data_IF_048975683518
#
_entry.id   IF_048975683518
#
_cell.length_a   1.000
_cell.length_b   1.000
_cell.length_c   1.000
_cell.angle_alpha   90.00
_cell.angle_beta   90.00
_cell.angle_gamma   90.00
#
_symmetry.space_group_name_H-M   'P 1'
#
loop_
_entity.id
_entity.type
_entity.pdbx_description
1 polymer ?
#
# COMPACT_ATOMS: atom_id res chain seq x y z
N UNK A 1 -23.44 -40.87 -9.78
CA UNK A 1 -24.00 -40.62 -8.19
C UNK A 1 -25.13 -41.76 -8.30
N UNK A 2 -24.83 -43.16 -7.06
CA UNK A 2 -25.86 -43.68 -6.78
C UNK A 2 -26.90 -43.47 -5.37
N UNK A 3 -27.89 -43.68 -5.30
CA UNK A 3 -28.08 -43.65 -3.87
C UNK A 3 -27.67 -43.81 -2.71
N UNK A 4 -26.88 -45.16 -2.61
CA UNK A 4 -26.30 -45.71 -1.29
C UNK A 4 -25.00 -44.90 -1.31
N UNK A 5 -24.83 -44.12 -2.72
CA UNK A 5 -23.66 -42.74 -2.09
C UNK A 5 -24.08 -42.30 -1.22
N UNK A 6 -25.42 -41.38 -1.72
CA UNK A 6 -26.31 -40.49 -0.79
C UNK A 6 -26.30 -41.05 0.69
N UNK A 7 -26.86 -42.17 0.93
CA UNK A 7 -26.63 -42.67 2.19
C UNK A 7 -25.72 -42.64 3.08
N UNK A 8 -24.79 -43.04 2.47
CA UNK A 8 -23.48 -43.23 3.32
C UNK A 8 -22.67 -42.31 3.04
N UNK A 9 -22.92 -41.12 2.47
CA UNK A 9 -22.17 -39.61 2.78
C UNK A 9 -23.58 -38.54 3.46
N UNK A 10 -24.44 -38.59 3.75
CA UNK A 10 -25.25 -38.48 4.97
C UNK A 10 -25.57 -39.06 6.40
N UNK A 11 -24.89 -40.19 6.73
CA UNK A 11 -24.43 -40.67 7.59
C UNK A 11 -23.36 -40.26 8.22
N UNK A 12 -22.15 -40.47 6.94
CA UNK A 12 -21.01 -39.79 7.69
C UNK A 12 -20.26 -37.97 7.51
N UNK A 13 -21.44 -37.55 6.96
CA UNK A 13 -21.67 -35.92 7.34
C UNK A 13 -22.68 -35.59 9.01
N UNK A 14 -23.67 -36.60 9.18
CA UNK A 14 -24.16 -36.83 10.82
C UNK A 14 -23.27 -37.12 12.01
N UNK A 15 -22.21 -37.90 11.01
CA UNK A 15 -21.23 -38.14 12.71
C UNK A 15 -20.36 -37.59 12.64
N UNK A 16 -20.05 -36.53 11.62
CA UNK A 16 -18.96 -35.69 11.79
C UNK A 16 -19.26 -34.40 12.95
N UNK A 17 -18.34 -34.53 14.20
CA UNK A 17 -17.82 -33.70 15.15
C UNK A 17 -18.21 -32.13 14.87
N UNK A 18 -17.51 -31.53 13.67
CA UNK A 18 -18.38 -30.63 13.34
C UNK A 18 -19.44 -29.92 12.79
N UNK A 19 -20.27 -30.66 12.29
CA UNK A 19 -21.62 -30.61 12.01
C UNK A 19 -22.63 -31.18 13.11
N UNK A 20 -22.28 -31.58 14.28
CA UNK A 20 -22.78 -32.02 15.18
C UNK A 20 -22.59 -31.27 16.39
N UNK A 21 -21.52 -31.04 16.37
CA UNK A 21 -21.39 -30.37 18.16
C UNK A 21 -21.59 -28.91 18.17
N UNK A 22 -22.40 -28.87 18.68
CA UNK A 22 -23.33 -27.31 18.63
C UNK A 22 -22.24 -26.07 18.90
N UNK A 23 -20.91 -26.55 19.09
CA UNK A 23 -19.77 -25.13 19.59
C UNK A 23 -19.72 -24.99 18.15
N UNK A 24 -19.05 -25.56 17.65
CA UNK A 24 -18.64 -25.67 15.65
C UNK A 24 -19.89 -25.69 14.60
N UNK A 25 -20.75 -26.00 15.15
CA UNK A 25 -21.86 -25.38 14.66
C UNK A 25 -22.19 -24.19 14.65
N UNK A 26 -22.55 -23.64 15.99
CA UNK A 26 -22.06 -21.99 15.68
C UNK A 26 -20.75 -21.70 15.48
N UNK A 27 -19.78 -21.58 15.42
CA UNK A 27 -18.67 -20.98 14.42
C UNK A 27 -18.97 -20.61 13.21
N UNK A 28 -19.28 -21.89 12.45
CA UNK A 28 -19.09 -21.76 11.49
C UNK A 28 -20.69 -21.27 10.56
N UNK A 29 -21.69 -21.45 11.57
CA UNK A 29 -22.77 -20.57 11.13
C UNK A 29 -21.99 -18.69 11.47
N UNK A 30 -21.34 -18.45 12.48
CA UNK A 30 -21.06 -16.93 12.34
C UNK A 30 -19.76 -16.80 11.19
N UNK A 31 -18.54 -17.63 10.87
CA UNK A 31 -18.33 -17.64 10.23
C UNK A 31 -19.08 -17.46 8.79
N UNK A 32 -19.65 -18.34 8.51
CA UNK A 32 -20.82 -17.78 7.13
C UNK A 32 -21.26 -16.66 6.78
N UNK A 33 -21.62 -16.12 8.47
CA UNK A 33 -22.45 -14.50 8.16
C UNK A 33 -21.65 -13.73 8.34
N UNK A 34 -19.86 -13.52 8.63
CA UNK A 34 -18.93 -13.25 8.27
C UNK A 34 -18.67 -13.38 6.44
N UNK A 35 -18.84 -14.50 6.17
CA UNK A 35 -18.71 -14.67 4.37
C UNK A 35 -20.03 -14.42 3.51
N UNK A 36 -20.91 -13.54 4.06
CA UNK A 36 -21.93 -12.99 3.29
C UNK A 36 -21.32 -11.53 2.79
N UNK A 37 -21.28 -11.58 1.09
CA UNK A 37 -20.65 -10.13 0.20
C UNK A 37 -21.11 -8.96 1.68
N UNK A 38 -20.08 -8.55 2.20
CA UNK A 38 -20.39 -7.02 2.73
C UNK A 38 -20.82 -6.46 1.91
N UNK A 39 -21.85 -5.48 2.52
CA UNK A 39 -22.12 -4.08 1.75
C UNK A 39 -21.02 -3.25 0.95
N UNK A 40 -21.45 -2.69 0.15
CA UNK A 40 -20.35 -1.74 -0.66
C UNK A 40 -19.72 -0.76 0.13
N UNK A 41 -21.05 -0.55 1.04
CA UNK A 41 -20.57 0.76 2.01
C UNK A 41 -19.61 0.90 3.35
N UNK A 42 -19.90 -1.19 3.90
CA UNK A 42 -18.72 -1.72 4.63
C UNK A 42 -17.74 -2.16 4.25
N UNK A 43 -17.38 -2.62 3.54
CA UNK A 43 -16.01 -2.64 2.11
C UNK A 43 -15.48 -1.15 2.57
N UNK A 44 -15.76 -0.21 1.75
CA UNK A 44 -15.67 1.22 2.21
C UNK A 44 -15.07 1.57 3.15
N UNK A 45 -15.67 1.36 4.49
CA UNK A 45 -15.25 2.03 6.03
C UNK A 45 -14.33 0.67 6.07
N UNK A 46 -14.32 -0.48 5.87
CA UNK A 46 -12.76 -1.27 6.34
C UNK A 46 -11.79 -0.92 5.75
N UNK A 47 -11.81 -0.85 4.39
CA UNK A 47 -10.74 -0.09 3.24
C UNK A 47 -10.08 1.39 4.16
N UNK A 48 -10.69 2.08 5.00
CA UNK A 48 -10.51 3.12 5.57
C UNK A 48 -9.96 3.54 7.25
N UNK A 49 -10.53 1.89 7.54
CA UNK A 49 -10.36 1.41 8.77
C UNK A 49 -8.68 1.21 8.71
N UNK A 50 -8.11 1.26 10.10
CA UNK A 50 -6.70 0.32 10.29
C UNK A 50 -6.92 -0.75 10.24
N UNK A 51 -6.87 -1.47 9.84
CA UNK A 51 -7.07 -3.02 9.63
C UNK A 51 -5.77 -3.99 10.01
N UNK A 52 -5.57 -4.95 10.70
CA UNK A 52 -3.97 -5.97 11.32
C UNK A 52 -3.75 -6.21 9.62
N UNK A 53 -4.19 -6.41 9.05
CA UNK A 53 -3.08 -6.65 7.61
C UNK A 53 -2.85 -5.65 7.42
N UNK A 54 -3.44 -4.22 6.94
CA UNK A 54 -2.23 -2.99 6.71
C UNK A 54 -0.91 -2.94 8.26
N UNK A 55 -0.95 -3.25 9.40
CA UNK A 55 -0.20 -3.17 10.40
C UNK A 55 1.08 -4.08 9.88
N UNK A 56 0.61 -5.42 9.58
CA UNK A 56 1.59 -6.38 8.83
C UNK A 56 2.12 -5.99 7.72
N UNK A 57 2.11 -4.75 7.07
CA UNK A 57 2.56 -4.66 5.68
C UNK A 57 3.88 -3.41 6.22
N UNK A 58 2.86 -2.58 6.85
CA UNK A 58 3.62 -1.60 7.62
C UNK A 58 5.23 -1.80 8.24
N UNK A 59 5.21 -3.36 9.03
CA UNK A 59 6.09 -3.44 9.70
C UNK A 59 7.20 -4.91 8.92
N UNK A 60 6.25 -4.93 7.81
CA UNK A 60 7.49 -5.63 6.69
C UNK A 60 8.75 -5.29 6.35
N UNK A 61 9.90 -6.11 6.62
CA UNK A 61 11.43 -5.42 6.52
C UNK A 61 11.83 -5.28 5.26
N UNK A 62 11.01 -6.33 4.12
CA UNK A 62 10.84 -6.21 2.69
C UNK A 62 9.84 -4.88 1.66
N UNK A 63 9.13 -3.94 2.81
CA UNK A 63 8.60 -3.28 1.85
C UNK A 63 8.78 -2.37 0.98
N UNK A 64 8.34 -2.70 -0.51
CA UNK A 64 9.01 -1.47 -1.49
C UNK A 64 8.43 0.03 -1.48
N UNK A 65 9.41 0.93 -2.15
CA UNK A 65 8.71 2.23 -1.71
C UNK A 65 7.52 2.38 -2.67
N UNK A 66 6.94 1.51 -3.04
CA UNK A 66 6.24 1.66 -4.50
C UNK A 66 4.59 1.00 -3.27
N UNK A 67 5.01 -0.02 -2.62
CA UNK A 67 3.94 -0.27 -1.47
C UNK A 67 3.60 0.72 -0.50
N UNK A 68 4.48 1.36 0.08
CA UNK A 68 4.36 2.23 1.05
C UNK A 68 3.69 3.54 0.70
N UNK A 69 4.09 4.26 -0.49
CA UNK A 69 3.05 5.36 -1.67
C UNK A 69 2.04 4.81 -1.69
N UNK A 70 1.70 3.33 -2.41
CA UNK A 70 0.11 2.82 -2.52
C UNK A 70 -0.29 2.53 -0.48
N UNK A 71 0.01 2.46 0.25
CA UNK A 71 -0.54 2.32 1.78
C UNK A 71 -0.56 3.58 1.98
N UNK A 72 -0.18 4.99 1.74
CA UNK A 72 -0.31 6.54 2.04
C UNK A 72 -1.25 6.90 1.31
N UNK A 73 -1.62 6.70 -0.23
CA UNK A 73 -2.65 6.98 -1.44
C UNK A 73 -3.95 6.00 -1.12
N UNK A 74 -3.53 4.94 0.04
CA UNK A 74 -4.65 4.48 0.77
C UNK A 74 -6.41 4.83 0.26
N UNK A 75 -6.13 6.05 0.61
CA UNK A 75 -8.06 6.57 1.14
C UNK A 75 -8.58 6.78 -0.14
N UNK A 76 -7.49 7.10 -1.57
CA UNK A 76 -8.09 7.23 -3.25
C UNK A 76 -7.96 5.83 -3.41
N UNK A 77 -7.66 5.09 -3.21
CA UNK A 77 -7.47 3.59 -3.80
C UNK A 77 -9.03 3.28 -3.23
N UNK A 78 -9.57 3.42 -2.02
CA UNK A 78 -10.89 3.52 -1.50
C UNK A 78 -12.26 3.85 -2.02
N UNK A 79 -11.98 4.82 -2.62
CA UNK A 79 -12.96 5.70 -3.47
C UNK A 79 -12.98 5.27 -4.76
N UNK A 80 -11.86 5.08 -5.11
CA UNK A 80 -12.00 4.19 -6.48
C UNK A 80 -12.57 2.54 -6.69
N UNK A 81 -12.41 1.72 -5.94
CA UNK A 81 -13.04 1.03 -5.54
C UNK A 81 -14.54 0.86 -5.09
N UNK A 82 -14.91 1.98 -4.19
CA UNK A 82 -16.05 2.08 -3.67
C UNK A 82 -16.96 2.49 -5.26
N UNK A 83 -16.25 3.00 -6.44
CA UNK A 83 -16.58 3.20 -7.43
C UNK A 83 -16.98 2.43 -8.70
N UNK A 84 -16.02 1.80 -8.22
CA UNK A 84 -15.75 -0.19 -9.33
C UNK A 84 -16.77 -0.65 -8.49
N UNK A 85 -17.14 -0.90 -7.80
CA UNK A 85 -18.39 -1.61 -7.03
C UNK A 85 -19.88 -1.18 -7.21
N UNK A 86 -19.70 -0.35 -7.39
CA UNK A 86 -21.10 0.80 -7.41
C UNK A 86 -21.37 0.40 -9.22
N UNK A 87 -20.06 0.81 -10.36
CA UNK A 87 -20.46 0.65 -11.23
C UNK A 87 -21.27 -0.71 -11.65
N UNK A 88 -20.23 -1.96 -10.97
CA UNK A 88 -20.68 -3.78 -11.48
C UNK A 88 -21.96 -3.43 -10.60
N UNK A 89 -22.58 -2.99 -9.31
CA UNK A 89 -23.99 -3.44 -9.23
C UNK A 89 -25.09 -2.85 -10.07
N UNK A 90 -24.50 -1.56 -10.34
CA UNK A 90 -24.92 -0.87 -11.88
C UNK A 90 -25.54 -1.78 -12.83
N UNK A 91 -24.36 -2.35 -13.36
CA UNK A 91 -24.60 -3.32 -14.58
C UNK A 91 -24.89 -4.79 -14.15
N UNK A 92 -25.04 -5.25 -12.80
CA UNK A 92 -25.92 -5.74 -12.56
C UNK A 92 -27.24 -5.57 -12.38
N UNK A 93 -28.20 -5.12 -11.98
CA UNK A 93 -29.24 -4.47 -12.20
C UNK A 93 -29.70 -3.12 -13.19
N UNK A 94 -29.76 -3.39 -14.09
CA UNK A 94 -30.42 -2.53 -15.04
C UNK A 94 -31.47 -1.62 -14.74
N UNK A 95 -32.08 -1.91 -13.35
CA UNK A 95 -33.64 -1.16 -12.88
C UNK A 95 -32.96 -0.01 -12.08
N UNK A 96 -31.56 0.25 -11.27
CA UNK A 96 -30.50 1.05 -10.78
C UNK A 96 -30.36 2.24 -11.20
N UNK A 97 -31.11 3.29 -10.81
CA UNK A 97 -31.11 4.53 -11.70
C UNK A 97 -29.61 5.11 -11.07
N UNK A 98 -28.34 4.83 -10.61
CA UNK A 98 -27.25 5.07 -10.82
C UNK A 98 -26.45 5.62 -12.20
N UNK A 99 -26.31 6.85 -12.36
CA UNK A 99 -25.05 7.58 -13.51
C UNK A 99 -24.34 6.92 -13.45
N UNK A 100 -24.10 5.80 -14.38
CA UNK A 100 -22.35 5.53 -14.79
C UNK A 100 -21.80 6.23 -15.12
N UNK A 101 -21.30 7.37 -14.54
CA UNK A 101 -20.34 8.37 -14.74
C UNK A 101 -18.65 7.67 -14.20
N UNK A 102 -18.03 7.71 -15.49
CA UNK A 102 -17.07 6.68 -15.49
C UNK A 102 -16.03 7.10 -14.11
N UNK A 103 -15.11 5.88 -13.61
CA UNK A 103 -14.34 5.98 -12.28
C UNK A 103 -13.38 6.71 -12.63
N UNK A 104 -12.85 7.23 -13.95
CA UNK A 104 -11.76 8.30 -14.34
C UNK A 104 -10.72 8.77 -13.61
N UNK A 105 -11.76 9.98 -13.08
CA UNK A 105 -11.53 10.64 -12.23
C UNK A 105 -10.64 10.42 -10.82
N UNK A 106 -11.55 9.31 -10.06
CA UNK A 106 -10.78 8.51 -9.26
C UNK A 106 -9.46 7.84 -9.51
N UNK A 107 -9.66 6.86 -10.76
CA UNK A 107 -8.28 6.80 -11.29
C UNK A 107 -7.32 7.77 -11.52
N UNK A 108 -7.77 8.86 -11.77
CA UNK A 108 -6.20 9.70 -12.34
C UNK A 108 -6.08 10.18 -10.29
N UNK A 109 -6.51 10.34 -9.83
CA UNK A 109 -6.57 11.32 -8.45
C UNK A 109 -5.86 9.73 -7.75
N UNK A 110 -6.02 8.93 -7.65
CA UNK A 110 -5.02 7.79 -7.18
C UNK A 110 -3.48 7.39 -7.62
N UNK A 111 -3.60 7.50 -8.86
CA UNK A 111 -2.39 7.64 -9.98
C UNK A 111 -1.33 9.01 -9.44
N UNK A 112 -1.97 10.13 -9.63
CA UNK A 112 -1.24 11.20 -9.06
C UNK A 112 -0.37 11.26 -7.98
N UNK A 113 -1.88 10.83 -6.70
CA UNK A 113 -0.90 10.78 -5.31
C UNK A 113 -0.10 9.22 -5.26
N UNK A 114 0.10 8.52 -5.66
CA UNK A 114 1.20 7.52 -5.70
C UNK A 114 2.54 7.83 -6.27
N UNK A 115 2.05 9.23 -7.77
CA UNK A 115 3.87 9.29 -8.40
C UNK A 115 3.96 10.47 -7.80
N UNK A 116 3.24 11.25 -6.68
CA UNK A 116 4.20 12.71 -5.97
C UNK A 116 4.46 12.16 -4.75
N UNK A 117 3.73 10.41 -3.77
CA UNK A 117 4.23 10.25 -2.80
C UNK A 117 5.70 9.27 -2.93
N UNK A 118 5.61 9.05 -4.03
CA UNK A 118 6.79 7.87 -4.81
C UNK A 118 7.83 9.00 -4.51
N UNK A 119 7.61 10.00 -5.22
CA UNK A 119 8.75 11.08 -5.86
C UNK A 119 9.47 12.06 -4.45
N UNK A 120 8.39 11.95 -3.04
CA UNK A 120 8.52 12.56 -2.11
C UNK A 120 9.70 11.47 -1.11
N UNK A 121 9.30 10.14 -1.21
CA UNK A 121 9.81 8.94 -0.45
C UNK A 121 11.13 8.84 -1.05
N UNK A 122 11.84 8.96 -2.48
CA UNK A 122 13.03 9.17 -2.86
C UNK A 122 13.95 10.09 -2.72
N UNK A 123 12.98 11.35 -2.67
CA UNK A 123 14.14 12.67 -2.19
C UNK A 123 14.51 12.40 -0.76
N UNK A 124 13.55 12.01 0.30
CA UNK A 124 13.76 11.79 1.56
C UNK A 124 15.03 10.44 1.94
N UNK A 125 14.88 10.08 1.26
CA UNK A 125 15.60 8.56 0.84
C UNK A 125 16.82 8.87 0.88
N UNK A 126 16.87 9.88 -0.33
CA UNK A 126 18.50 10.53 -1.24
C UNK A 126 19.17 11.14 0.12
N UNK A 127 18.23 12.61 0.85
CA UNK A 127 18.43 13.29 1.60
C UNK A 127 18.90 12.36 2.43
N UNK A 128 18.68 11.51 3.62
CA UNK A 128 18.47 10.59 4.54
C UNK A 128 20.04 10.09 4.08
N UNK A 129 20.21 9.46 3.02
CA UNK A 129 21.41 8.89 2.21
C UNK A 129 22.68 9.74 2.37
N UNK A 130 22.61 10.80 2.27
CA UNK A 130 23.23 11.96 2.18
C UNK A 130 23.85 12.44 3.77
N UNK A 131 23.03 12.24 4.74
CA UNK A 131 23.09 12.77 5.87
C UNK A 131 23.84 11.62 6.71
N UNK A 132 23.63 10.27 6.15
CA UNK A 132 24.35 8.95 7.48
C UNK A 132 25.76 9.15 6.61
N UNK A 133 25.39 9.39 5.51
CA UNK A 133 27.00 8.84 4.69
C UNK A 133 27.82 10.04 4.52
N UNK A 134 27.55 11.10 5.16
CA UNK A 134 28.27 12.37 5.72
C UNK A 134 28.64 13.59 4.25
N UNK A 135 28.19 12.82 3.10
CA UNK A 135 28.94 13.36 1.86
C UNK A 135 29.06 14.93 1.68
N UNK A 136 27.80 15.34 2.29
CA UNK A 136 27.82 16.69 1.87
C UNK A 136 28.83 17.34 2.63
N UNK A 137 29.89 16.85 4.28
CA UNK A 137 30.56 17.58 4.91
C UNK A 137 31.93 17.00 4.01
N UNK A 138 31.90 15.79 4.02
CA UNK A 138 33.54 15.53 3.21
C UNK A 138 33.38 16.24 1.59
N UNK A 139 32.49 16.71 0.79
CA UNK A 139 32.54 17.88 -0.38
C UNK A 139 32.94 18.98 0.54
N UNK A 140 32.45 19.57 1.22
CA UNK A 140 32.72 20.54 2.08
C UNK A 140 34.36 21.31 2.18
N UNK A 141 34.65 20.04 3.02
CA UNK A 141 36.26 19.95 3.30
C UNK A 141 36.85 19.79 2.38
N UNK A 142 36.49 19.41 1.55
CA UNK A 142 37.48 18.96 0.23
C UNK A 142 37.22 20.37 -0.88
N UNK A 143 36.23 21.20 -0.49
CA UNK A 143 36.30 22.26 -1.58
C UNK A 143 37.17 23.53 -0.50
N UNK A 144 36.84 23.19 1.11
CA UNK A 144 37.78 23.93 1.59
C UNK A 144 39.39 23.55 1.00
N UNK A 145 39.73 22.40 1.62
CA UNK A 145 41.15 22.72 0.95
C UNK A 145 41.76 22.79 -0.73
N UNK A 146 41.03 23.20 -1.52
CA UNK A 146 41.10 23.13 -2.72
C UNK A 146 41.49 24.90 -2.82
N UNK A 147 40.33 25.03 -2.28
CA UNK A 147 40.63 27.32 -1.92
C UNK A 147 41.99 27.20 -1.52
N UNK A 148 42.40 26.53 -0.55
CA UNK A 148 43.58 27.06 0.23
C UNK A 148 44.62 26.55 -0.27
N UNK A 149 44.88 25.43 -0.70
CA UNK A 149 46.08 25.25 -2.13
C UNK A 149 46.53 26.55 -3.75
N UNK A 150 44.88 26.55 -3.34
CA UNK A 150 45.08 27.73 -4.83
C UNK A 150 45.34 29.25 -4.23
N UNK A 151 44.95 29.84 -2.74
CA UNK A 151 46.07 30.72 -2.50
C UNK A 151 47.66 30.41 -2.33
N UNK A 152 47.53 29.45 -1.71
CA UNK A 152 48.97 29.09 -1.41
C UNK A 152 50.00 29.02 -2.85
N UNK A 153 49.41 28.31 -3.56
CA UNK A 153 49.91 28.81 -5.14
C UNK A 153 50.38 30.15 -5.40
N UNK A 154 49.09 30.94 -5.53
CA UNK A 154 49.23 31.93 -6.11
C UNK A 154 50.12 33.17 -4.92
N UNK A 155 50.37 32.63 -3.91
CA UNK A 155 51.56 33.70 -2.49
C UNK A 155 52.92 32.94 -3.48
N UNK A 156 53.23 31.81 -3.24
CA UNK A 156 54.16 31.40 -4.06
C UNK A 156 54.92 31.98 -5.05
N UNK A 157 53.36 32.04 -6.39
CA UNK A 157 53.74 32.48 -7.58
C UNK A 157 53.98 34.23 -7.47
N UNK A 158 53.29 34.88 -6.35
CA UNK A 158 54.10 36.32 -6.63
C UNK A 158 55.29 36.09 -6.16
N UNK A 159 55.83 35.78 -4.73
CA UNK A 159 57.08 36.26 -4.33
C UNK A 159 58.30 35.82 -5.47
N UNK A 160 57.74 34.76 -6.23
CA UNK A 160 58.68 34.39 -7.16
C UNK A 160 59.07 35.18 -8.53
N UNK A 161 58.05 36.01 -8.14
CA UNK A 161 58.09 37.11 -9.27
C UNK A 161 58.96 38.76 -9.18
N UNK A 162 59.09 38.77 -7.39
CA UNK A 162 59.39 39.69 -6.57
C UNK A 162 60.78 39.71 -6.57
N UNK A 163 61.59 38.61 -7.33
CA UNK A 163 63.10 38.00 -6.82
C UNK A 163 64.15 38.34 -8.43
#
# INVERSE_FOLDING_TARGET
MTEQYWQSYREDYLKDPMNTNELWVRVQKDLNRKQKPKHHLELYSICKTQNPYIQQIKNSPNITTKTVAELICREKGCELMYCQLMQQKAAENRRSKIDLKGCSMQYNQMNTCIREEMQRIEDKEKELRERVLGIQKLKQEQLELKEKQHSLKQEEKKRVMLN
#
